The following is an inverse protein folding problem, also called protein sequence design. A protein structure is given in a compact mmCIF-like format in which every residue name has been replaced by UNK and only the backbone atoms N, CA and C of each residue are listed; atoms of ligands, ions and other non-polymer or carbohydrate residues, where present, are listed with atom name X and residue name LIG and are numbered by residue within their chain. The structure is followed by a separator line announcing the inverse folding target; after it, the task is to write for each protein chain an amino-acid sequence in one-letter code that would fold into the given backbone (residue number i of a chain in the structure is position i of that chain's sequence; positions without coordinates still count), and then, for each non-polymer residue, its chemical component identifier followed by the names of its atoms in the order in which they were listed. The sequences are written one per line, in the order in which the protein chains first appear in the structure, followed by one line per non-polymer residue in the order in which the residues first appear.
data_IF_292267661285
#
_entry.id   IF_292267661285
#
_cell.length_a   1.000
_cell.length_b   1.000
_cell.length_c   1.000
_cell.angle_alpha   90.00
_cell.angle_beta   90.00
_cell.angle_gamma   90.00
#
_symmetry.space_group_name_H-M   'P 1'
#
loop_
_entity.id
_entity.type
_entity.pdbx_description
1 polymer ?
#
# COMPACT_ATOMS: atom_id res chain seq x y z
N UNK A 1 6.54 2.22 -14.04
CA UNK A 1 6.31 2.59 -12.25
C UNK A 1 5.24 2.07 -11.46
N UNK A 2 5.74 1.59 -9.95
CA UNK A 2 5.30 0.50 -9.26
C UNK A 2 3.58 1.49 -8.65
N UNK A 3 2.76 1.33 -8.83
CA UNK A 3 1.37 1.36 -7.56
C UNK A 3 0.73 0.51 -6.86
N UNK A 4 0.45 1.24 -5.93
CA UNK A 4 -0.88 0.40 -5.29
C UNK A 4 -1.97 1.52 -4.82
N UNK A 5 -3.42 1.19 -5.31
CA UNK A 5 -4.38 1.92 -4.79
C UNK A 5 -5.28 1.18 -3.53
N UNK A 6 -5.04 2.24 -2.53
CA UNK A 6 -6.31 1.65 -1.37
C UNK A 6 -7.03 0.98 -1.30
N UNK A 7 -8.21 1.86 -2.11
CA UNK A 7 -9.18 0.81 -2.37
C UNK A 7 -9.22 -0.44 -3.19
N UNK A 8 -8.05 -0.38 -3.75
CA UNK A 8 -8.22 -1.92 -3.85
C UNK A 8 -7.47 -2.77 -3.00
N UNK A 9 -7.41 -2.20 -1.78
CA UNK A 9 -6.81 -3.89 -0.82
C UNK A 9 -8.18 -3.13 -0.03
N UNK A 10 -9.28 -2.98 -0.31
CA UNK A 10 -10.57 -3.19 0.49
C UNK A 10 -11.31 -1.50 1.58
N UNK A 11 -9.60 -0.83 1.22
CA UNK A 11 -9.89 0.44 2.59
C UNK A 11 -11.15 1.80 1.46
N UNK A 12 -11.77 2.04 2.60
CA UNK A 12 -12.70 3.30 1.80
C UNK A 12 -11.28 4.79 2.15
N UNK A 13 -10.83 4.43 1.08
CA UNK A 13 -9.52 5.13 1.32
C UNK A 13 -9.19 5.68 -0.58
N UNK A 14 -9.27 6.86 -0.99
CA UNK A 14 -8.45 7.14 -2.22
C UNK A 14 -7.17 7.50 -2.59
N UNK A 15 -6.22 6.85 -1.64
CA UNK A 15 -4.51 7.19 -1.37
C UNK A 15 -4.13 6.18 -2.70
N UNK A 16 -3.33 6.67 -4.07
CA UNK A 16 -2.51 5.93 -4.50
C UNK A 16 -1.52 6.20 -3.98
N UNK A 17 -0.31 5.34 -3.73
CA UNK A 17 1.07 5.32 -3.39
C UNK A 17 2.10 4.92 -4.47
N UNK A 18 2.76 5.52 -5.40
CA UNK A 18 3.65 5.74 -6.36
C UNK A 18 5.07 5.69 -6.25
N UNK A 19 6.00 4.73 -6.23
CA UNK A 19 7.43 4.63 -6.15
C UNK A 19 7.70 3.83 -7.66
N UNK A 20 8.99 3.32 -7.03
CA UNK A 20 10.19 2.69 -8.50
C UNK A 20 10.28 1.53 -8.18
N UNK A 21 9.94 0.66 -6.69
CA UNK A 21 10.13 -0.53 -6.55
C UNK A 21 8.56 -0.85 -5.84
N UNK A 22 8.36 -2.57 -5.83
CA UNK A 22 7.45 -2.52 -4.78
C UNK A 22 8.02 -2.25 -3.28
N UNK A 23 9.05 -2.59 -3.12
CA UNK A 23 9.38 -2.12 -1.73
C UNK A 23 9.01 -0.98 -1.25
N UNK A 24 9.30 0.34 -1.81
CA UNK A 24 9.14 1.60 -1.71
C UNK A 24 7.12 1.55 -1.43
N UNK A 25 6.67 1.18 -2.41
CA UNK A 25 5.27 1.28 -2.02
C UNK A 25 5.29 0.53 -1.40
N UNK A 26 5.26 -0.30 -0.59
CA UNK A 26 4.80 -0.99 0.77
C UNK A 26 5.53 -0.17 1.83
N UNK A 27 6.43 0.62 1.96
CA UNK A 27 7.46 0.85 2.75
C UNK A 27 6.05 2.16 2.89
N UNK A 28 5.98 3.21 2.02
CA UNK A 28 5.32 3.93 2.04
C UNK A 28 3.64 3.84 2.37
N UNK A 29 2.90 2.71 2.11
CA UNK A 29 1.67 1.92 2.24
C UNK A 29 2.07 2.05 3.95
N UNK A 30 2.94 1.32 4.90
CA UNK A 30 2.98 1.11 5.79
C UNK A 30 3.09 2.16 6.53
N UNK A 31 3.69 3.61 6.88
CA UNK A 31 3.76 4.39 6.49
C UNK A 31 2.06 5.19 6.75
N UNK A 32 1.75 5.01 5.48
CA UNK A 32 0.38 5.89 5.47
C UNK A 32 -0.85 5.34 6.55
N UNK A 33 -0.37 3.76 6.27
CA UNK A 33 -1.52 2.72 7.32
C UNK A 33 -1.45 3.52 8.35
N UNK A 34 -0.46 3.80 9.02
CA UNK A 34 0.17 3.93 10.55
C UNK A 34 -0.57 5.67 10.96
N UNK A 35 -0.53 6.44 9.24
CA UNK A 35 -0.35 7.90 9.67
C UNK A 35 -1.95 8.10 9.39
N UNK A 36 -2.51 7.96 8.73
CA UNK A 36 -3.87 7.74 8.04
C UNK A 36 -5.20 7.48 8.85
N UNK A 37 -4.58 6.01 8.86
CA UNK A 37 -5.79 4.80 9.53
C UNK A 37 -5.61 4.40 10.96
N UNK A 38 -4.09 4.46 11.48
CA UNK A 38 -3.65 4.30 12.76
C UNK A 38 -3.16 2.93 13.12
N UNK A 39 -2.95 2.21 12.07
CA UNK A 39 -3.14 0.40 11.50
C UNK A 39 -1.56 0.07 11.23
N UNK A 40 -1.13 -0.29 12.22
CA UNK A 40 -0.09 -0.98 11.51
C UNK A 40 0.19 -2.30 11.18
N UNK A 41 0.77 -1.83 9.95
CA UNK A 41 0.71 -2.85 8.50
C UNK A 41 1.84 -4.35 9.52
N UNK A 42 0.90 -5.50 9.14
CA UNK A 42 1.26 -6.78 9.68
C UNK A 42 1.89 -7.44 8.85
N UNK A 43 2.73 -8.11 8.89
CA UNK A 43 3.39 -9.06 7.55
C UNK A 43 2.19 -9.43 6.75
N UNK A 44 1.67 -10.31 7.14
CA UNK A 44 0.40 -10.65 6.02
C UNK A 44 -0.60 -9.39 5.20
N UNK A 45 -0.43 -8.61 6.08
CA UNK A 45 -1.14 -7.73 5.17
C UNK A 45 -0.41 -6.89 4.34
N UNK A 46 0.97 -6.89 4.17
CA UNK A 46 1.89 -6.66 3.45
C UNK A 46 1.85 -7.40 2.30
N UNK A 47 2.15 -8.82 2.70
CA UNK A 47 1.59 -9.25 1.57
C UNK A 47 0.45 -9.59 0.46
N UNK A 48 -0.09 -9.21 0.67
CA UNK A 48 -2.18 -8.98 0.62
C UNK A 48 -1.74 -7.61 -0.80
N UNK A 49 -1.23 -6.38 0.04
CA UNK A 49 -1.16 -5.41 -0.49
C UNK A 49 0.37 -5.69 -1.67
N UNK A 50 1.19 -6.17 -1.28
CA UNK A 50 2.03 -6.58 -2.51
C UNK A 50 1.31 -7.00 -3.66
N UNK A 51 0.82 -8.21 -3.66
CA UNK A 51 -0.25 -8.81 -4.54
C UNK A 51 -0.68 -8.09 -5.48
N UNK A 52 -1.19 -6.76 -4.48
CA UNK A 52 -2.28 -5.52 -5.35
C UNK A 52 -1.47 -4.44 -6.03
N UNK A 53 -0.06 -4.43 -5.72
CA UNK A 53 0.98 -3.46 -6.97
C UNK A 53 0.49 -3.83 -8.41
N UNK A 54 0.23 -2.71 -9.00
CA UNK A 54 0.64 -2.87 -10.32
C UNK A 54 1.48 -2.20 -10.72
N UNK A 55 2.05 -2.47 -12.41
CA UNK A 55 2.85 -1.34 -12.95
C UNK A 55 1.85 -0.50 -14.01
N UNK A 56 2.37 0.69 -13.85
CA UNK A 56 1.47 1.63 -14.80
C UNK A 56 2.69 2.49 -15.79
#
# INVERSE_FOLDING_TARGET
MRSLHCRDAGFDCEGVIRAKSDEEVLNQAAQHAKEVHGVEATPEMQKDLQALIREE
#
